data_IF_576589919784
#
_entry.id   IF_576589919784
#
_cell.length_a   1.000
_cell.length_b   1.000
_cell.length_c   1.000
_cell.angle_alpha   90.00
_cell.angle_beta   90.00
_cell.angle_gamma   90.00
#
_symmetry.space_group_name_H-M   'P 1'
#
loop_
_entity.id
_entity.type
_entity.pdbx_description
1 polymer ?
#
# COMPACT_ATOMS: atom_id res chain seq x y z
N UNK A 1 2.53 17.85 16.55
CA UNK A 1 3.99 17.02 16.09
C UNK A 1 3.47 15.53 16.35
N UNK A 2 3.73 15.01 15.26
CA UNK A 2 3.90 13.79 15.05
C UNK A 2 5.66 13.62 15.11
N UNK A 3 6.12 13.30 16.75
CA UNK A 3 7.86 12.87 16.85
C UNK A 3 7.89 11.89 15.97
N UNK A 4 9.10 11.22 15.47
CA UNK A 4 9.03 10.43 14.64
C UNK A 4 9.30 9.12 15.94
N UNK A 5 8.44 8.52 15.86
CA UNK A 5 8.19 6.79 17.04
C UNK A 5 9.59 6.32 16.37
N UNK A 6 10.32 6.05 16.61
CA UNK A 6 11.28 5.31 16.74
C UNK A 6 11.08 3.60 15.93
N UNK A 7 10.95 3.66 14.66
CA UNK A 7 10.81 2.44 14.45
C UNK A 7 11.60 1.37 14.89
N UNK A 8 11.09 0.81 15.95
CA UNK A 8 11.36 -0.30 16.55
C UNK A 8 11.19 -1.67 15.76
N UNK A 9 11.57 -1.62 14.81
CA UNK A 9 12.03 -2.46 13.35
C UNK A 9 10.23 -3.49 13.06
N UNK A 10 9.63 -2.47 12.70
CA UNK A 10 8.39 -2.94 12.13
C UNK A 10 9.01 -3.04 10.59
N UNK A 11 9.54 -3.96 10.53
CA UNK A 11 9.94 -5.26 9.35
C UNK A 11 8.87 -6.31 9.76
N UNK A 12 7.71 -6.13 9.72
CA UNK A 12 6.54 -7.19 9.93
C UNK A 12 6.40 -7.83 8.65
N UNK A 13 7.15 -8.82 8.74
CA UNK A 13 6.04 -10.35 7.99
C UNK A 13 6.23 -10.02 6.56
N UNK A 14 6.06 -9.22 5.54
CA UNK A 14 5.09 -8.94 4.54
C UNK A 14 5.79 -10.02 3.63
N UNK A 15 6.80 -10.78 3.82
CA UNK A 15 7.22 -11.74 2.97
C UNK A 15 6.59 -12.58 3.28
N UNK A 16 5.69 -13.14 4.36
CA UNK A 16 5.49 -13.99 4.51
C UNK A 16 3.85 -14.28 3.95
N UNK A 17 3.49 -13.00 3.40
CA UNK A 17 1.85 -12.50 2.81
C UNK A 17 1.76 -13.09 1.78
N UNK A 18 1.33 -14.03 1.66
CA UNK A 18 1.48 -14.74 0.40
C UNK A 18 0.12 -13.91 -0.86
N UNK A 19 -1.00 -13.55 0.17
CA UNK A 19 -1.93 -13.22 -0.55
C UNK A 19 -2.20 -11.61 -0.45
N UNK A 20 -0.81 -11.49 0.04
CA UNK A 20 -0.60 -9.76 -0.14
C UNK A 20 0.24 -8.93 -1.11
N UNK A 21 0.00 -8.01 -2.12
CA UNK A 21 0.72 -7.72 -2.79
C UNK A 21 0.74 -5.94 -2.33
N UNK A 22 1.80 -5.65 -1.83
CA UNK A 22 2.41 -4.49 -1.21
C UNK A 22 3.13 -3.20 -2.10
N UNK A 23 2.65 -2.30 -1.90
CA UNK A 23 3.02 -1.20 -3.36
C UNK A 23 3.21 0.19 -2.01
N UNK A 24 4.44 1.05 -2.98
CA UNK A 24 4.36 2.55 -1.82
C UNK A 24 4.19 3.10 -2.81
N UNK A 25 3.32 4.44 -2.75
CA UNK A 25 3.13 5.39 -3.09
C UNK A 25 4.07 6.87 -2.95
N UNK A 26 4.99 7.35 -4.03
CA UNK A 26 5.96 8.32 -3.71
C UNK A 26 5.06 9.53 -4.52
N UNK A 27 5.48 10.71 -4.11
CA UNK A 27 5.88 11.73 -4.36
C UNK A 27 7.04 12.36 -4.65
N UNK A 28 7.82 12.94 -5.57
CA UNK A 28 9.02 13.62 -5.41
C UNK A 28 10.05 12.25 -5.25
N UNK A 29 10.12 10.91 -5.26
CA UNK A 29 10.77 10.07 -4.76
C UNK A 29 10.61 10.09 -3.26
N UNK A 30 9.37 10.52 -2.60
CA UNK A 30 9.19 10.43 -1.19
C UNK A 30 8.19 9.49 -0.92
N UNK A 31 8.28 8.72 -0.10
CA UNK A 31 7.11 7.50 0.48
C UNK A 31 6.17 8.59 0.86
N UNK A 32 4.84 8.16 0.56
CA UNK A 32 3.33 9.24 1.30
C UNK A 32 2.56 8.19 1.74
N UNK A 33 2.71 6.90 1.13
CA UNK A 33 1.41 5.82 1.97
C UNK A 33 2.44 4.43 1.31
N UNK A 34 1.75 3.58 2.42
CA UNK A 34 2.26 1.94 1.98
C UNK A 34 0.88 1.65 1.19
N UNK A 35 0.53 1.11 0.45
CA UNK A 35 -0.55 0.50 0.03
C UNK A 35 -0.53 -1.20 0.27
N UNK A 36 -1.78 -2.05 0.86
CA UNK A 36 -1.85 -3.30 0.77
C UNK A 36 -3.22 -3.93 -0.30
N UNK A 37 -3.04 -4.60 -1.21
CA UNK A 37 -3.74 -4.99 -2.18
C UNK A 37 -4.16 -6.81 -1.91
N UNK A 38 -4.99 -7.14 -1.52
CA UNK A 38 -5.60 -8.84 -1.38
C UNK A 38 -5.24 -9.22 -2.76
N UNK A 39 -5.04 -10.03 -3.22
CA UNK A 39 -4.88 -10.91 -4.38
C UNK A 39 -6.11 -11.95 -4.21
N UNK A 40 -6.30 -12.27 -3.76
CA UNK A 40 -7.20 -13.42 -3.80
C UNK A 40 -8.74 -12.70 -4.09
N UNK A 41 -8.90 -11.38 -3.44
CA UNK A 41 -9.86 -10.02 -3.49
C UNK A 41 -10.05 -9.50 -4.20
N UNK A 42 -8.95 -9.45 -5.43
CA UNK A 42 -8.33 -8.15 -6.10
C UNK A 42 -9.00 -6.74 -5.72
N UNK A 43 -8.37 -6.34 -4.32
CA UNK A 43 -8.99 -5.26 -3.86
C UNK A 43 -8.06 -4.79 -2.97
N UNK A 44 -8.21 -3.18 -2.88
CA UNK A 44 -7.18 -2.27 -1.65
C UNK A 44 -7.74 -2.70 0.02
N UNK A 45 -6.94 -3.38 0.74
CA UNK A 45 -7.54 -3.73 2.00
C UNK A 45 -6.38 -2.68 3.15
N UNK A 46 -5.49 -1.97 2.60
CA UNK A 46 -5.31 -0.77 3.28
C UNK A 46 -4.21 -0.09 2.59
N UNK A 47 -4.55 1.35 3.01
CA UNK A 47 -3.67 2.33 2.08
C UNK A 47 -3.53 3.23 3.34
N UNK A 48 -2.08 3.76 3.64
CA UNK A 48 -1.00 4.37 4.79
C UNK A 48 -0.23 5.01 4.98
N UNK A 49 -0.10 6.27 5.10
CA UNK A 49 0.71 7.15 5.23
C UNK A 49 1.27 7.10 6.90
N UNK A 50 2.42 8.16 7.23
CA UNK A 50 2.99 8.20 8.55
C UNK A 50 2.01 7.99 9.61
N UNK A 51 2.65 7.58 10.64
CA UNK A 51 1.54 7.49 11.98
C UNK A 51 0.31 6.84 11.86
N UNK A 52 0.13 6.05 10.53
CA UNK A 52 -0.99 4.77 10.34
C UNK A 52 -2.22 5.93 9.63
N UNK A 53 -1.98 7.05 9.06
CA UNK A 53 -3.08 8.04 8.95
C UNK A 53 -3.27 8.09 7.50
N UNK A 54 -4.55 8.80 7.00
CA UNK A 54 -4.90 8.50 5.83
C UNK A 54 -4.14 10.31 5.27
N UNK A 55 -3.29 10.42 4.33
CA UNK A 55 -2.45 11.26 3.53
C UNK A 55 -3.82 12.11 2.67
N UNK A 56 -3.20 13.53 2.58
CA UNK A 56 -4.42 14.55 1.93
C UNK A 56 -4.50 13.83 0.08
N UNK A 57 -3.55 12.62 -0.52
CA UNK A 57 -3.77 12.36 -1.61
C UNK A 57 -4.49 10.36 -1.31
N UNK A 58 -4.88 10.28 -0.03
CA UNK A 58 -5.28 9.04 0.17
C UNK A 58 -6.15 8.43 -0.87
N UNK A 59 -7.25 9.26 -0.97
CA UNK A 59 -8.76 8.89 -2.04
C UNK A 59 -8.25 8.53 -3.21
N UNK A 60 -6.90 9.46 -4.31
CA UNK A 60 -6.29 9.45 -5.62
C UNK A 60 -5.75 8.39 -4.86
N UNK A 61 -4.46 7.79 -4.52
CA UNK A 61 -4.01 6.78 -4.60
C UNK A 61 -5.23 5.25 -4.57
N UNK A 62 -6.01 5.55 -3.44
CA UNK A 62 -6.54 4.31 -3.62
C UNK A 62 -7.49 4.09 -5.21
N UNK A 63 -8.45 5.71 -5.72
CA UNK A 63 -8.49 4.87 -6.65
C UNK A 63 -7.83 4.70 -7.48
N UNK A 64 -6.73 5.55 -8.09
CA UNK A 64 -5.72 5.02 -8.77
C UNK A 64 -5.42 3.62 -9.14
N UNK A 65 -4.73 2.97 -7.64
CA UNK A 65 -4.98 1.58 -7.84
C UNK A 65 -5.79 0.44 -8.30
N UNK A 66 -7.10 0.51 -7.79
CA UNK A 66 -8.41 0.13 -7.62
C UNK A 66 -8.40 0.30 -9.59
N UNK A 67 -8.42 1.13 -9.67
CA UNK A 67 -8.27 1.58 -11.76
C UNK A 67 -7.94 0.37 -12.44
N UNK A 68 -6.46 0.28 -11.88
CA UNK A 68 -5.27 -0.56 -12.65
C UNK A 68 -5.47 -2.20 -12.38
N UNK A 69 -6.49 -2.65 -10.86
CA UNK A 69 -6.35 -4.20 -10.47
C UNK A 69 -6.37 -5.19 -11.44
N UNK A 70 -7.27 -4.98 -13.03
CA UNK A 70 -7.07 -5.72 -14.23
C UNK A 70 -6.15 -5.84 -14.68
N UNK A 71 -4.94 -4.85 -14.35
CA UNK A 71 -3.88 -5.23 -14.59
C UNK A 71 -2.89 -6.27 -14.39
N UNK A 72 -2.95 -6.16 -12.91
CA UNK A 72 -2.70 -7.03 -11.69
C UNK A 72 -3.76 -8.63 -11.81
N UNK A 73 -4.43 -8.29 -12.43
CA UNK A 73 -5.05 -9.96 -12.45
C UNK A 73 -4.27 -10.24 -13.40
N UNK A 74 -4.34 -9.80 -14.73
CA UNK A 74 -3.39 -10.40 -16.23
C UNK A 74 -2.13 -11.01 -15.75
N UNK A 75 -1.30 -9.92 -14.48
CA UNK A 75 0.01 -10.49 -14.19
C UNK A 75 -0.01 -12.09 -13.82
N UNK A 76 -1.45 -12.29 -12.90
CA UNK A 76 -1.52 -13.35 -12.18
C UNK A 76 -1.41 -14.60 -13.09
N UNK A 77 -3.05 -14.43 -14.12
CA UNK A 77 -3.10 -15.32 -14.69
C UNK A 77 -1.99 -15.39 -16.22
N UNK A 78 -0.80 -15.05 -15.91
CA UNK A 78 0.31 -15.38 -17.14
C UNK A 78 1.44 -16.11 -16.68
#
# INVERSE_FOLDING_TARGET
>A
LCKVMHKHHCVGGYYSKEDSLILTACIDGKKIETIEVSLSKLQVIQSRGVCNKNTVYHNQIVQLVEKNIPLIEQRLAA
#
